data_IF_506945098626
#
_entry.id   IF_506945098626
#
_cell.length_a   1.000
_cell.length_b   1.000
_cell.length_c   1.000
_cell.angle_alpha   90.00
_cell.angle_beta   90.00
_cell.angle_gamma   90.00
#
_symmetry.space_group_name_H-M   'P 1'
#
loop_
_entity.id
_entity.type
_entity.pdbx_description
1 polymer ?
#
# COMPACT_ATOMS: atom_id res chain seq x y z
N UNK A 1 -27.85 27.29 -3.67
CA UNK A 1 -28.06 25.89 -3.05
C UNK A 1 -26.83 25.07 -3.72
N UNK A 2 -26.90 24.93 -4.83
CA UNK A 2 -25.51 24.04 -5.36
C UNK A 2 -24.41 23.92 -4.54
N UNK A 3 -23.50 25.08 -3.96
CA UNK A 3 -22.22 25.32 -3.46
C UNK A 3 -21.88 24.29 -2.27
N UNK A 4 -23.46 24.34 -1.38
CA UNK A 4 -23.17 23.43 0.17
C UNK A 4 -22.95 22.10 -0.38
N UNK A 5 -23.78 21.60 -1.17
CA UNK A 5 -23.60 19.75 -1.13
C UNK A 5 -21.95 19.80 -1.72
N UNK A 6 -21.39 20.49 -2.68
CA UNK A 6 -20.25 20.07 -3.10
C UNK A 6 -19.10 19.94 -2.51
N UNK A 7 -19.46 21.30 -1.39
CA UNK A 7 -18.45 21.19 -0.09
C UNK A 7 -18.27 20.08 0.82
N UNK A 8 -19.74 19.48 0.81
CA UNK A 8 -20.12 18.84 1.53
C UNK A 8 -19.19 17.56 1.58
N UNK A 9 -19.72 16.94 0.02
CA UNK A 9 -18.92 15.75 -0.29
C UNK A 9 -17.57 15.89 -0.64
N UNK A 10 -16.42 17.57 -0.76
CA UNK A 10 -15.18 17.59 -0.62
C UNK A 10 -14.76 16.76 0.90
N UNK A 11 -15.59 17.59 1.98
CA UNK A 11 -15.19 17.85 2.74
C UNK A 11 -14.89 15.69 3.60
N UNK A 12 -16.25 14.87 2.98
CA UNK A 12 -16.16 13.48 2.95
C UNK A 12 -14.78 12.64 2.43
N UNK A 13 -14.24 13.19 1.06
CA UNK A 13 -13.53 12.85 0.38
C UNK A 13 -12.04 13.32 1.47
N UNK A 14 -11.91 14.47 1.87
CA UNK A 14 -10.58 14.68 2.43
C UNK A 14 -10.44 13.85 4.02
N UNK A 15 -11.54 13.94 4.56
CA UNK A 15 -11.91 12.85 5.43
C UNK A 15 -11.32 11.48 5.27
N UNK A 16 -11.81 10.70 4.20
CA UNK A 16 -11.29 9.20 3.44
C UNK A 16 -9.66 9.72 3.42
N UNK A 17 -9.38 10.60 2.70
CA UNK A 17 -7.78 10.82 2.06
C UNK A 17 -7.01 10.75 3.39
N UNK A 18 -7.71 11.29 4.94
CA UNK A 18 -6.66 11.33 6.00
C UNK A 18 -6.52 9.96 6.13
N UNK A 19 -8.02 9.07 6.11
CA UNK A 19 -7.71 8.03 7.04
C UNK A 19 -7.00 6.99 5.77
N UNK A 20 -7.00 7.25 4.56
CA UNK A 20 -5.51 6.43 3.78
C UNK A 20 -4.09 6.80 4.02
N UNK A 21 -3.77 7.49 4.13
CA UNK A 21 -2.67 8.03 4.71
C UNK A 21 -2.46 7.63 5.50
N UNK A 22 -3.32 7.87 6.91
CA UNK A 22 -2.64 6.89 8.10
C UNK A 22 -2.73 5.25 7.95
N UNK A 23 -3.55 5.00 7.24
CA UNK A 23 -3.49 3.26 7.40
C UNK A 23 -2.20 3.03 6.07
N UNK A 24 -1.77 3.94 5.33
CA UNK A 24 -0.96 4.19 4.64
C UNK A 24 0.72 3.27 5.36
N UNK A 25 0.69 4.45 6.02
CA UNK A 25 1.67 4.83 7.07
C UNK A 25 2.25 3.97 8.20
N UNK A 26 0.94 3.14 8.67
CA UNK A 26 0.93 2.04 9.15
C UNK A 26 1.75 0.69 8.92
N UNK A 27 1.07 0.77 7.78
CA UNK A 27 1.39 -0.36 6.61
C UNK A 27 2.75 -0.65 7.17
N UNK A 28 3.56 0.85 6.14
CA UNK A 28 4.90 0.84 5.88
C UNK A 28 5.49 0.56 6.89
N UNK A 29 5.07 1.41 8.01
CA UNK A 29 5.90 0.79 9.63
C UNK A 29 5.98 -0.94 9.83
N UNK A 30 5.05 -1.40 9.82
CA UNK A 30 5.13 -2.75 9.32
C UNK A 30 5.54 -3.46 8.60
N UNK A 31 5.66 -2.66 7.36
CA UNK A 31 6.84 -3.59 6.28
C UNK A 31 8.15 -3.15 6.80
N UNK A 32 8.49 -2.09 7.20
CA UNK A 32 9.95 -1.57 7.19
C UNK A 32 10.25 -2.47 8.56
N UNK A 33 9.57 -3.06 9.51
CA UNK A 33 10.07 -4.21 10.31
C UNK A 33 10.49 -5.31 9.57
N UNK A 34 9.45 -5.42 8.51
CA UNK A 34 9.58 -6.97 7.77
C UNK A 34 10.82 -6.67 6.75
N UNK A 35 11.47 -5.31 6.38
CA UNK A 35 12.43 -5.43 5.83
C UNK A 35 13.61 -5.80 6.40
N UNK A 36 13.62 -4.81 7.64
CA UNK A 36 15.23 -5.08 8.99
C UNK A 36 15.09 -7.17 9.50
N UNK A 37 13.53 -7.74 9.27
CA UNK A 37 13.76 -8.93 9.88
C UNK A 37 14.11 -10.02 8.78
N UNK A 38 13.71 -9.56 7.94
CA UNK A 38 14.47 -10.04 6.14
C UNK A 38 15.77 -9.87 6.33
N UNK A 39 16.35 -9.02 6.24
CA UNK A 39 18.41 -8.18 6.08
C UNK A 39 18.68 -8.65 7.09
N UNK A 40 18.13 -8.97 8.15
CA UNK A 40 18.90 -9.64 9.91
C UNK A 40 18.86 -11.31 9.27
N UNK A 41 18.13 -11.56 8.82
CA UNK A 41 18.00 -13.54 8.47
C UNK A 41 18.08 -13.68 7.20
N UNK A 42 18.59 -12.79 6.40
CA UNK A 42 19.96 -12.72 5.22
C UNK A 42 18.59 -13.67 3.83
N UNK A 43 17.38 -12.70 4.14
CA UNK A 43 16.27 -13.23 3.18
C UNK A 43 16.52 -12.02 1.90
N UNK A 44 15.77 -12.02 0.77
CA UNK A 44 15.68 -11.53 -0.12
C UNK A 44 14.71 -10.36 0.06
N UNK A 45 15.03 -8.90 -0.44
CA UNK A 45 14.13 -7.89 -0.34
C UNK A 45 12.82 -7.98 -0.84
N UNK A 46 12.60 -8.68 -2.14
CA UNK A 46 11.83 -9.07 -2.78
C UNK A 46 11.34 -10.95 -2.97
N UNK A 47 9.80 -10.51 -2.69
CA UNK A 47 9.39 -12.20 -2.54
C UNK A 47 7.93 -13.24 -3.77
N UNK A 48 8.36 -12.63 -4.97
CA UNK A 48 7.34 -12.94 -6.21
C UNK A 48 6.26 -13.46 -5.83
N UNK A 49 6.17 -14.64 -5.10
CA UNK A 49 5.08 -15.93 -4.70
C UNK A 49 4.56 -14.83 -3.84
N UNK A 50 4.77 -14.72 -2.88
CA UNK A 50 4.53 -13.64 -1.71
C UNK A 50 3.55 -12.47 -2.03
N UNK A 51 4.07 -11.64 -3.26
CA UNK A 51 3.51 -10.63 -4.36
C UNK A 51 2.35 -10.82 -5.25
N UNK A 52 2.50 -11.97 -5.89
CA UNK A 52 1.43 -12.32 -6.28
C UNK A 52 0.54 -12.95 -5.54
N UNK A 53 0.52 -13.72 -4.76
CA UNK A 53 -0.78 -13.63 -3.35
C UNK A 53 -1.11 -12.85 -3.01
N UNK A 54 -0.46 -11.36 -2.60
CA UNK A 54 -1.28 -10.52 -2.60
C UNK A 54 -2.18 -9.76 -3.11
N UNK A 55 -1.34 -9.09 -4.71
CA UNK A 55 -2.18 -8.93 -5.69
C UNK A 55 -3.77 -9.84 -6.10
N UNK A 56 -3.36 -11.19 -5.79
CA UNK A 56 -4.61 -12.33 -6.03
C UNK A 56 -5.62 -11.58 -5.04
N UNK A 57 -5.23 -11.67 -3.89
CA UNK A 57 -5.90 -11.58 -2.57
C UNK A 57 -6.65 -9.95 -2.81
N UNK A 58 -5.92 -8.87 -2.79
CA UNK A 58 -6.60 -7.55 -3.01
C UNK A 58 -7.36 -7.16 -3.89
N UNK A 59 -7.05 -7.98 -5.89
CA UNK A 59 -8.27 -7.94 -6.35
C UNK A 59 -9.56 -8.63 -6.33
N UNK A 60 -9.53 -9.23 -5.62
CA UNK A 60 -10.83 -9.80 -4.88
C UNK A 60 -11.51 -8.56 -4.06
N UNK A 61 -10.78 -8.28 -3.44
CA UNK A 61 -11.41 -7.43 -2.12
C UNK A 61 -11.62 -5.98 -2.91
N UNK A 62 -11.41 -5.83 -4.07
CA UNK A 62 -12.24 -4.60 -4.98
C UNK A 62 -13.01 -4.83 -5.85
N UNK A 63 -13.21 -6.05 -5.93
CA UNK A 63 -14.00 -6.73 -6.46
C UNK A 63 -15.41 -6.82 -5.38
N UNK A 64 -15.24 -6.77 -4.57
CA UNK A 64 -16.44 -6.93 -3.40
C UNK A 64 -16.70 -5.81 -2.82
N UNK A 65 -15.66 -4.70 -2.99
CA UNK A 65 -15.62 -3.85 -2.31
C UNK A 65 -16.26 -2.26 -3.74
N UNK A 66 -16.75 -3.45 -4.99
CA UNK A 66 -16.98 -2.29 -5.85
C UNK A 66 -16.32 -1.50 -6.81
N UNK A 67 -14.88 -1.95 -6.63
CA UNK A 67 -14.26 -0.89 -6.99
C UNK A 67 -13.43 -1.82 -8.35
N UNK A 68 -12.85 -1.01 -8.96
CA UNK A 68 -12.18 -1.44 -10.24
C UNK A 68 -11.05 -2.48 -10.35
N UNK A 69 -10.66 -3.68 -10.25
CA UNK A 69 -9.97 -4.62 -10.11
C UNK A 69 -8.49 -4.16 -11.10
N UNK A 70 -8.53 -3.45 -12.03
CA UNK A 70 -7.43 -3.30 -12.76
C UNK A 70 -6.94 -1.89 -12.36
N UNK A 71 -7.83 -0.76 -11.75
CA UNK A 71 -7.00 0.05 -11.09
C UNK A 71 -6.67 0.24 -9.69
N UNK A 72 -7.18 -0.69 -9.02
CA UNK A 72 -6.88 -1.69 -7.72
C UNK A 72 -5.32 -2.10 -7.94
N UNK A 73 -5.19 -3.09 -9.10
CA UNK A 73 -3.85 -3.68 -8.88
C UNK A 73 -2.58 -2.81 -9.10
N UNK A 74 -3.03 -1.68 -10.30
CA UNK A 74 -2.06 -0.71 -10.27
C UNK A 74 -1.67 0.10 -8.93
N UNK A 75 -2.50 0.51 -8.19
CA UNK A 75 -2.06 1.18 -6.87
C UNK A 75 -1.65 0.28 -5.72
N UNK A 76 -1.44 -1.16 -5.92
CA UNK A 76 -0.99 -2.10 -5.51
C UNK A 76 0.59 -2.54 -5.50
N UNK A 77 0.40 -2.25 -6.97
CA UNK A 77 1.97 -2.89 -7.48
C UNK A 77 2.65 -1.31 -7.25
N UNK A 78 2.39 -0.13 -7.15
CA UNK A 78 2.78 0.84 -7.26
C UNK A 78 3.48 0.79 -5.38
N UNK A 79 2.48 0.58 -4.24
CA UNK A 79 2.80 0.18 -2.99
C UNK A 79 3.87 -0.81 -2.55
N UNK A 80 3.98 -2.08 -3.61
CA UNK A 80 4.51 -2.99 -3.35
C UNK A 80 6.11 -2.81 -3.77
N UNK A 81 6.29 -2.31 -4.90
CA UNK A 81 7.16 -1.46 -5.51
C UNK A 81 8.37 -0.59 -4.46
N UNK A 82 7.58 0.30 -4.13
CA UNK A 82 8.07 1.45 -3.32
C UNK A 82 7.93 0.87 -1.78
N UNK A 83 7.39 -0.70 -1.19
CA UNK A 83 8.10 -1.78 0.25
C UNK A 83 9.48 -2.41 -0.56
N UNK A 84 9.44 -2.45 -1.89
CA UNK A 84 10.44 -3.77 -1.83
C UNK A 84 12.34 -2.53 -2.23
N UNK A 85 11.51 -1.31 -2.73
CA UNK A 85 13.01 -0.07 -2.68
C UNK A 85 13.36 0.01 -1.05
N UNK A 86 12.27 0.48 -0.39
CA UNK A 86 12.51 0.40 0.85
C UNK A 86 13.88 -1.11 1.62
N UNK A 87 12.92 -2.64 1.54
CA UNK A 87 14.10 -3.39 2.09
C UNK A 87 15.54 -3.25 1.50
N UNK A 88 14.84 -2.94 0.43
CA UNK A 88 16.60 -2.94 -0.60
C UNK A 88 17.51 -2.31 0.01
N UNK A 89 17.26 -0.81 0.52
CA UNK A 89 17.69 -0.11 0.89
C UNK A 89 18.32 -0.51 2.21
N UNK A 90 17.53 -1.28 3.30
CA UNK A 90 17.26 -1.56 4.89
C UNK A 90 19.03 -2.68 4.54
N UNK A 91 18.83 -3.55 3.36
CA UNK A 91 20.02 -4.72 3.38
C UNK A 91 21.07 -4.32 2.83
N UNK A 92 21.01 -2.87 2.19
CA UNK A 92 22.33 -2.08 1.82
C UNK A 92 22.98 -1.56 2.95
N UNK A 93 22.31 -1.34 4.03
CA UNK A 93 22.54 -0.44 5.01
C UNK A 93 22.61 1.32 4.61
N UNK A 94 22.49 1.82 6.04
CA UNK A 94 22.85 3.37 5.62
C UNK A 94 23.59 3.81 5.11
N UNK A 95 23.66 4.69 4.26
CA UNK A 95 25.37 5.16 3.59
C UNK A 95 25.99 5.84 4.42
#
# INVERSE_FOLDING_TARGET
MSNNQLSQFRRSIDNIDAALIHMLAERFRITQAVGQYKAESAMPPADPEREQEQIKRLRKLAEEAGLDPEFSEKFLRFVIDEVIHHHERIADGPQ
#
